data_IF_182590608395
#
_entry.id   IF_182590608395
#
_cell.length_a   1.000
_cell.length_b   1.000
_cell.length_c   1.000
_cell.angle_alpha   90.00
_cell.angle_beta   90.00
_cell.angle_gamma   90.00
#
_symmetry.space_group_name_H-M   'P 1'
#
loop_
_entity.id
_entity.type
_entity.pdbx_description
1 polymer ?
#
# COMPACT_ATOMS: atom_id res chain seq x y z
N UNK A 1 -14.67 18.03 -15.26
CA UNK A 1 -13.42 17.23 -15.28
C UNK A 1 -13.03 16.53 -13.92
N UNK A 2 -13.31 15.27 -13.66
CA UNK A 2 -12.78 14.38 -12.52
C UNK A 2 -10.84 14.88 -12.48
N UNK A 3 -10.01 15.37 -11.68
CA UNK A 3 -9.29 15.27 -10.86
C UNK A 3 -8.40 14.53 -10.51
N UNK A 4 -8.78 13.42 -10.44
CA UNK A 4 -8.40 12.09 -9.32
C UNK A 4 -7.83 11.01 -10.58
N UNK A 5 -6.78 11.19 -10.33
CA UNK A 5 -6.12 10.18 -10.87
C UNK A 5 -6.13 8.60 -10.36
N UNK A 6 -7.21 8.09 -10.40
CA UNK A 6 -7.41 6.59 -10.17
C UNK A 6 -6.83 5.71 -11.46
N UNK A 7 -6.61 4.66 -11.14
CA UNK A 7 -5.65 3.48 -12.13
C UNK A 7 -6.55 3.01 -12.92
N UNK A 8 -7.15 3.09 -13.99
CA UNK A 8 -8.13 2.37 -14.94
C UNK A 8 -8.20 0.80 -14.78
N UNK A 9 -7.86 0.21 -14.39
CA UNK A 9 -7.45 -0.97 -13.90
C UNK A 9 -8.23 -1.30 -12.46
N UNK A 10 -8.57 -0.83 -11.83
CA UNK A 10 -9.29 -0.69 -10.44
C UNK A 10 -10.85 -0.95 -11.03
N UNK A 11 -11.17 -0.16 -11.97
CA UNK A 11 -12.42 -0.73 -12.28
C UNK A 11 -12.54 -1.74 -13.06
N UNK A 12 -11.79 -2.51 -13.84
CA UNK A 12 -11.37 -3.43 -14.57
C UNK A 12 -11.52 -4.91 -13.52
N UNK A 13 -10.55 -4.50 -12.62
CA UNK A 13 -10.28 -6.04 -12.18
C UNK A 13 -10.94 -5.57 -10.48
N UNK A 14 -11.43 -5.18 -10.21
CA UNK A 14 -11.40 -4.35 -8.80
C UNK A 14 -12.76 -3.87 -8.45
N UNK A 15 -14.07 -4.04 -9.28
CA UNK A 15 -14.84 -2.86 -9.53
C UNK A 15 -15.65 -3.07 -7.63
N UNK A 16 -15.58 -3.52 -6.94
CA UNK A 16 -15.93 -3.40 -5.78
C UNK A 16 -15.37 -1.96 -5.25
N UNK A 17 -13.91 -1.84 -5.41
CA UNK A 17 -13.16 -0.98 -5.07
C UNK A 17 -13.55 0.61 -5.87
N UNK A 18 -14.36 0.48 -6.91
CA UNK A 18 -14.05 1.74 -7.84
C UNK A 18 -15.16 3.01 -7.30
N UNK A 19 -14.90 4.01 -7.32
CA UNK A 19 -15.75 4.79 -7.40
C UNK A 19 -14.98 6.03 -5.66
N UNK A 20 -15.76 7.13 -5.79
CA UNK A 20 -14.78 7.93 -4.73
C UNK A 20 -16.12 7.68 -3.18
N UNK A 21 -15.03 7.99 -2.33
CA UNK A 21 -15.81 7.93 -1.41
C UNK A 21 -15.81 9.36 -0.19
N UNK A 22 -16.67 9.48 0.66
CA UNK A 22 -16.83 10.93 1.47
C UNK A 22 -16.79 10.66 2.79
N UNK A 23 -15.31 11.27 3.59
CA UNK A 23 -15.90 10.99 5.32
C UNK A 23 -15.78 12.50 5.84
N UNK A 24 -16.46 12.24 6.98
CA UNK A 24 -16.31 13.68 8.09
C UNK A 24 -14.84 13.59 8.47
N UNK A 25 -14.24 14.43 8.71
CA UNK A 25 -12.94 14.40 9.32
C UNK A 25 -12.87 14.12 10.60
N UNK A 26 -13.36 14.61 11.41
CA UNK A 26 -13.84 14.88 13.03
C UNK A 26 -14.14 13.03 12.91
N UNK A 27 -14.37 11.94 12.53
CA UNK A 27 -14.92 10.64 12.59
C UNK A 27 -13.62 9.62 11.76
N UNK A 28 -12.54 10.43 11.60
CA UNK A 28 -11.37 9.97 10.80
C UNK A 28 -10.14 9.65 11.84
N UNK A 29 -9.85 8.18 11.57
CA UNK A 29 -8.15 8.00 11.83
C UNK A 29 -7.59 8.27 10.25
N UNK A 30 -6.70 9.67 10.21
CA UNK A 30 -5.96 10.29 9.78
C UNK A 30 -4.73 9.96 9.39
N UNK A 31 -3.90 9.25 8.54
CA UNK A 31 -2.64 8.78 8.20
C UNK A 31 -2.11 9.89 7.07
N UNK A 32 -1.03 9.93 7.10
CA UNK A 32 0.32 9.90 5.78
C UNK A 32 1.83 9.54 6.52
N UNK A 33 2.15 10.16 7.59
CA UNK A 33 3.85 9.88 7.56
C UNK A 33 3.81 9.19 9.21
N UNK A 34 4.60 8.03 8.79
CA UNK A 34 4.66 7.46 10.12
C UNK A 34 5.16 8.02 11.53
N UNK A 35 5.39 8.95 11.52
CA UNK A 35 5.51 9.86 13.12
C UNK A 35 4.52 10.95 13.38
N UNK A 36 3.59 10.52 12.49
CA UNK A 36 2.34 10.82 12.94
C UNK A 36 1.21 9.93 13.38
N UNK A 37 0.46 10.52 14.21
CA UNK A 37 -0.64 9.89 15.21
C UNK A 37 -1.15 8.82 13.86
N UNK A 38 -1.69 8.08 14.22
CA UNK A 38 -2.22 6.70 13.15
C UNK A 38 -1.45 6.38 12.06
N UNK A 39 0.25 6.77 12.23
CA UNK A 39 1.21 6.64 11.31
C UNK A 39 1.39 5.38 11.03
N UNK A 40 1.68 3.99 11.80
CA UNK A 40 1.54 2.96 11.88
C UNK A 40 0.74 2.34 11.03
N UNK A 41 -0.50 2.75 10.37
CA UNK A 41 -1.21 2.18 9.54
C UNK A 41 -1.04 2.27 7.90
N UNK A 42 0.08 2.91 8.22
CA UNK A 42 0.84 3.70 6.56
C UNK A 42 1.39 2.23 6.40
N UNK A 43 1.82 2.07 5.12
CA UNK A 43 2.49 1.02 4.38
C UNK A 43 3.81 1.13 4.03
N UNK A 44 4.05 2.61 4.05
CA UNK A 44 5.57 3.14 4.38
C UNK A 44 6.16 3.00 5.22
N UNK A 45 5.31 3.04 6.78
CA UNK A 45 6.07 3.02 7.98
C UNK A 45 6.90 1.73 7.97
N UNK A 46 8.20 1.86 9.01
CA UNK A 46 9.09 0.61 8.73
C UNK A 46 8.93 -0.58 9.99
N UNK A 47 7.93 -1.20 9.40
CA UNK A 47 7.73 -2.17 10.12
C UNK A 47 8.00 -3.74 9.56
N UNK A 48 9.01 -4.34 10.35
CA UNK A 48 9.89 -5.31 9.34
C UNK A 48 9.00 -6.36 9.37
N UNK A 49 8.79 -7.05 7.87
CA UNK A 49 8.09 -8.22 7.73
C UNK A 49 9.20 -9.21 7.35
N UNK A 50 8.61 -10.56 7.35
CA UNK A 50 9.51 -11.65 7.07
C UNK A 50 8.73 -12.66 6.04
N UNK A 51 8.78 -12.57 4.57
CA UNK A 51 8.38 -13.60 3.86
C UNK A 51 9.32 -14.50 3.21
N UNK A 52 9.23 -15.91 3.06
CA UNK A 52 10.20 -16.49 2.87
C UNK A 52 11.10 -16.99 3.22
N UNK A 53 11.50 -16.26 4.38
CA UNK A 53 12.86 -16.26 4.84
C UNK A 53 13.34 -14.81 4.57
N UNK A 54 13.01 -13.96 3.80
CA UNK A 54 13.67 -12.73 3.68
C UNK A 54 12.90 -11.64 4.58
N UNK A 55 13.70 -10.78 4.62
CA UNK A 55 13.35 -9.14 5.63
C UNK A 55 13.01 -8.26 4.84
N UNK A 56 11.69 -7.97 4.71
CA UNK A 56 11.06 -6.38 3.74
C UNK A 56 11.36 -5.30 5.26
N UNK A 57 11.62 -4.18 4.75
CA UNK A 57 11.61 -3.54 5.60
C UNK A 57 10.11 -2.51 6.90
N UNK A 58 9.15 -2.85 5.57
CA UNK A 58 7.73 -2.54 5.44
C UNK A 58 6.79 -2.85 4.46
N UNK A 59 5.65 -3.51 4.17
CA UNK A 59 4.62 -3.47 3.52
C UNK A 59 4.59 -3.02 1.98
N UNK A 60 5.22 -1.62 2.13
CA UNK A 60 5.31 -0.73 0.97
C UNK A 60 6.72 -1.60 0.07
N UNK A 61 8.14 -2.23 0.79
CA UNK A 61 8.98 -2.91 -0.11
C UNK A 61 8.86 -3.85 -0.68
N UNK A 62 8.22 -4.88 0.44
CA UNK A 62 7.46 -6.14 -0.34
C UNK A 62 6.39 -5.93 -1.83
N UNK A 63 5.36 -4.71 -1.33
CA UNK A 63 4.96 -4.31 -2.74
C UNK A 63 5.48 -4.03 -3.83
N UNK A 64 6.21 -3.18 -3.59
CA UNK A 64 6.81 -2.50 -4.52
C UNK A 64 8.10 -3.55 -5.59
N UNK A 65 8.71 -4.95 -4.69
CA UNK A 65 9.45 -5.33 -5.05
C UNK A 65 8.19 -7.13 -5.96
N UNK A 66 7.29 -6.87 -5.07
CA UNK A 66 6.43 -8.29 -6.75
C UNK A 66 5.67 -7.38 -7.56
N UNK A 67 5.97 -6.06 -7.92
CA UNK A 67 5.76 -5.35 -9.42
C UNK A 67 6.85 -6.13 -10.45
N UNK A 68 7.80 -6.84 -10.18
CA UNK A 68 9.02 -7.51 -11.05
C UNK A 68 9.33 -9.15 -10.82
N UNK A 69 9.54 -9.46 -12.35
CA UNK A 69 9.59 -10.53 -12.26
C UNK A 69 11.08 -11.10 -12.97
N UNK A 70 11.39 -10.26 -13.98
CA UNK A 70 12.85 -10.35 -14.42
C UNK A 70 13.96 -10.52 -13.55
N UNK A 71 14.75 -11.35 -13.35
CA UNK A 71 15.58 -11.61 -12.96
C UNK A 71 16.96 -10.33 -12.55
N UNK A 72 17.72 -9.61 -13.19
CA UNK A 72 18.26 -8.88 -13.04
C UNK A 72 17.99 -7.41 -12.74
N UNK A 73 16.58 -7.03 -12.84
CA UNK A 73 15.97 -5.90 -12.64
C UNK A 73 15.36 -6.24 -11.00
N UNK A 74 14.72 -7.20 -10.81
CA UNK A 74 14.71 -7.48 -9.06
C UNK A 74 15.97 -7.77 -8.29
N UNK A 75 17.10 -7.60 -8.97
CA UNK A 75 18.56 -7.80 -8.11
C UNK A 75 18.89 -6.14 -7.73
N UNK A 76 18.72 -5.53 -8.68
CA UNK A 76 19.01 -3.74 -9.05
C UNK A 76 18.01 -2.96 -8.31
N UNK A 77 16.43 -3.68 -8.24
CA UNK A 77 15.87 -2.98 -7.77
C UNK A 77 15.74 -2.60 -6.11
N UNK A 78 16.18 -5.00 -5.35
CA UNK A 78 16.33 -5.10 -4.66
C UNK A 78 17.69 -4.24 -3.84
N UNK A 79 18.59 -4.13 -4.43
CA UNK A 79 19.89 -3.66 -4.09
C UNK A 79 19.66 -2.06 -4.31
N UNK A 80 18.86 -1.56 -5.03
CA UNK A 80 18.78 -0.07 -4.38
C UNK A 80 17.74 0.67 -3.50
N UNK A 81 16.73 -0.25 -3.21
CA UNK A 81 16.44 -0.47 -1.61
C UNK A 81 16.77 -0.48 -1.04
N UNK A 82 17.72 -1.71 -0.76
CA UNK A 82 18.55 -1.72 0.15
C UNK A 82 19.54 -0.91 0.79
N UNK A 83 20.46 -0.25 0.14
CA UNK A 83 21.35 0.60 -0.09
C UNK A 83 20.57 2.14 0.20
N UNK A 84 19.52 2.48 0.40
CA UNK A 84 18.75 3.53 0.77
C UNK A 84 18.52 3.49 2.01
N UNK A 85 18.71 3.42 3.30
CA UNK A 85 17.77 3.07 4.33
C UNK A 85 17.44 3.92 5.25
N UNK A 86 17.80 5.16 4.76
CA UNK A 86 17.18 6.62 5.48
C UNK A 86 16.05 6.95 5.08
N UNK A 87 15.40 6.52 4.29
CA UNK A 87 13.99 6.96 3.46
C UNK A 87 12.80 6.40 3.33
N UNK A 88 12.12 6.09 3.62
CA UNK A 88 10.65 5.58 3.31
C UNK A 88 10.58 5.90 1.90
N UNK A 89 10.26 7.18 1.73
CA UNK A 89 9.96 7.10 -0.05
C UNK A 89 11.01 7.08 -1.26
N UNK A 90 12.30 6.42 -0.13
CA UNK A 90 13.10 6.06 -1.03
C UNK A 90 12.84 4.44 -1.96
N UNK A 91 11.71 3.73 -1.63
CA UNK A 91 11.60 2.48 -1.76
C UNK A 91 11.05 2.71 -3.48
N UNK A 92 9.59 3.56 -2.81
CA UNK A 92 8.64 3.92 -3.58
C UNK A 92 9.01 4.62 -4.95
N UNK A 93 10.10 5.30 -4.94
CA UNK A 93 10.86 6.08 -5.93
C UNK A 93 12.24 4.91 -6.43
N UNK A 94 12.72 4.11 -6.01
CA UNK A 94 13.69 3.55 -6.28
C UNK A 94 12.95 2.64 -7.33
N UNK A 95 11.64 1.53 -6.72
CA UNK A 95 11.02 0.31 -7.74
C UNK A 95 10.71 1.77 -9.04
N UNK A 96 9.75 3.05 -9.17
CA UNK A 96 9.58 4.05 -9.52
C UNK A 96 10.36 4.12 -10.85
N UNK A 97 11.92 3.98 -10.43
CA UNK A 97 12.70 4.21 -11.66
C UNK A 97 12.97 3.45 -12.72
N UNK A 98 12.33 1.91 -12.42
CA UNK A 98 12.22 0.59 -13.20
C UNK A 98 11.03 0.51 -14.00
N UNK A 99 9.79 1.07 -13.70
CA UNK A 99 8.68 1.36 -13.81
C UNK A 99 8.89 2.33 -15.20
N UNK A 100 7.88 2.16 -16.04
CA UNK A 100 7.29 1.40 -16.82
C UNK A 100 7.44 0.30 -18.12
N UNK A 101 9.32 0.12 -17.87
CA UNK A 101 9.81 -0.53 -18.90
C UNK A 101 9.70 -2.21 -18.23
N UNK A 102 9.87 -2.24 -16.94
CA UNK A 102 9.99 -3.47 -15.96
C UNK A 102 9.19 -4.25 -15.09
N UNK A 103 7.88 -3.65 -15.45
CA UNK A 103 6.79 -3.85 -14.52
C UNK A 103 6.07 -4.82 -15.11
N UNK A 104 5.74 -5.91 -14.31
CA UNK A 104 4.89 -7.18 -14.39
C UNK A 104 3.63 -6.84 -15.73
N UNK A 105 3.38 -7.49 -16.55
CA UNK A 105 2.19 -7.04 -17.84
C UNK A 105 1.61 -7.14 -17.16
N UNK A 106 0.99 -8.53 -15.99
CA UNK A 106 0.01 -8.81 -15.24
C UNK A 106 -0.38 -7.88 -14.08
N UNK A 107 0.26 -6.81 -13.80
CA UNK A 107 0.05 -6.21 -12.70
C UNK A 107 -1.05 -5.52 -12.33
N UNK A 108 -2.00 -5.18 -13.52
CA UNK A 108 -2.73 -4.10 -13.00
C UNK A 108 -4.12 -5.30 -12.39
N UNK A 109 -4.11 -6.57 -13.06
CA UNK A 109 -4.55 -7.48 -12.28
C UNK A 109 -4.53 -8.00 -10.79
N UNK A 110 -3.31 -7.86 -10.09
CA UNK A 110 -2.91 -8.52 -8.99
C UNK A 110 -2.45 -6.76 -7.85
N UNK A 111 -2.30 -5.57 -8.51
CA UNK A 111 -2.48 -5.13 -7.27
C UNK A 111 -2.51 -4.61 -6.26
N UNK A 112 -4.49 -4.94 -6.27
CA UNK A 112 -4.66 -4.96 -5.40
C UNK A 112 -4.50 -6.02 -4.06
N UNK A 113 -4.22 -7.42 -4.63
CA UNK A 113 -3.89 -8.56 -3.75
C UNK A 113 -3.11 -8.15 -3.61
N UNK A 114 -2.04 -8.40 -3.99
CA UNK A 114 -0.22 -7.74 -3.43
C UNK A 114 -0.38 -7.11 -2.45
N UNK A 115 -1.51 -5.65 -2.67
CA UNK A 115 -1.06 -4.70 -1.45
C UNK A 115 -2.27 -6.01 -0.27
N UNK A 116 -3.16 -6.25 -0.65
CA UNK A 116 -3.64 -7.37 0.57
C UNK A 116 -2.64 -8.46 1.09
N UNK A 117 -1.66 -9.35 0.51
CA UNK A 117 -0.90 -10.02 1.11
C UNK A 117 0.05 -9.00 1.59
N UNK A 118 0.33 -7.80 1.66
CA UNK A 118 1.72 -7.55 2.34
C UNK A 118 1.11 -6.68 3.23
N UNK A 119 -0.42 -6.23 3.48
CA UNK A 119 -1.24 -6.00 4.81
C UNK A 119 -0.86 -7.16 5.70
N UNK A 120 -1.64 -8.31 5.65
CA UNK A 120 -1.65 -9.46 5.86
C UNK A 120 -0.64 -9.80 6.40
N UNK A 121 0.22 -9.70 5.69
CA UNK A 121 1.82 -9.78 6.08
C UNK A 121 2.34 -9.13 7.89
N UNK A 122 1.81 -7.72 7.32
CA UNK A 122 2.01 -6.70 8.59
C UNK A 122 1.03 -6.95 9.87
N UNK A 123 -0.34 -7.46 9.13
CA UNK A 123 -1.12 -8.01 10.54
C UNK A 123 -0.38 -9.02 11.46
N UNK A 124 0.12 -10.18 10.54
CA UNK A 124 0.38 -11.31 11.34
C UNK A 124 1.61 -10.94 12.17
N UNK A 125 2.38 -9.87 11.35
CA UNK A 125 3.94 -9.90 12.48
C UNK A 125 4.24 -8.93 13.13
N UNK A 126 2.79 -7.91 13.47
CA UNK A 126 3.15 -6.03 14.41
C UNK A 126 2.32 -6.00 14.85
N UNK A 127 2.49 -6.82 15.97
CA UNK A 127 1.55 -6.50 17.33
C UNK A 127 0.74 -4.79 17.51
N UNK A 128 1.91 -4.05 17.43
CA UNK A 128 1.75 -2.82 17.28
C UNK A 128 0.78 -1.79 16.04
N UNK A 129 1.02 -2.84 15.24
CA UNK A 129 0.01 -2.13 14.15
C UNK A 129 -1.57 -2.80 14.43
N UNK A 130 -1.50 -4.20 14.75
CA UNK A 130 -2.69 -4.42 15.36
C UNK A 130 -3.21 -3.92 16.36
N UNK A 131 -2.84 -3.41 17.54
CA UNK A 131 -2.99 -2.78 18.16
C UNK A 131 -3.48 -1.03 17.67
N UNK A 132 -3.03 -0.67 16.81
CA UNK A 132 -3.56 0.81 16.37
C UNK A 132 -4.88 0.12 15.64
N UNK A 133 -4.49 -0.30 14.70
CA UNK A 133 -6.45 -1.30 13.61
C UNK A 133 -7.42 -1.56 14.52
N UNK A 134 -7.11 -2.15 15.70
CA UNK A 134 -8.38 -2.48 16.60
C UNK A 134 -8.80 -0.60 17.08
N UNK A 135 -7.47 0.26 17.97
CA UNK A 135 -8.05 1.70 18.27
C UNK A 135 -9.06 2.31 17.22
N UNK A 136 -8.56 2.72 16.23
CA UNK A 136 -9.48 2.75 15.22
C UNK A 136 -10.71 2.05 14.91
N UNK A 137 -11.09 1.27 15.84
CA UNK A 137 -12.73 0.69 15.87
C UNK A 137 -13.78 2.05 15.97
N UNK A 138 -14.47 2.35 14.82
CA UNK A 138 -15.87 3.40 15.16
C UNK A 138 -15.24 4.45 14.29
N UNK A 139 -14.49 4.65 13.92
CA UNK A 139 -13.71 5.50 13.03
C UNK A 139 -13.70 5.32 11.74
N UNK A 140 -13.47 5.91 10.59
CA UNK A 140 -13.43 5.83 9.45
C UNK A 140 -11.78 6.23 9.35
N UNK A 141 -11.01 5.03 8.52
CA UNK A 141 -9.36 5.16 8.19
C UNK A 141 -9.37 5.47 6.72
N UNK A 142 -8.56 6.76 6.66
CA UNK A 142 -8.07 7.66 5.65
C UNK A 142 -6.54 7.60 6.00
N UNK A 143 -6.09 7.66 4.45
CA UNK A 143 -4.63 7.84 3.81
C UNK A 143 -4.78 9.29 3.81
N UNK A 144 -4.32 9.82 3.68
CA UNK A 144 -4.06 11.46 3.43
C UNK A 144 -3.15 11.55 2.12
N UNK A 145 -3.85 12.51 0.98
CA UNK A 145 -2.85 12.71 0.03
C UNK A 145 -1.82 13.69 0.65
N UNK A 146 -0.48 13.39 0.71
CA UNK A 146 0.56 13.99 1.17
C UNK A 146 1.02 15.64 0.75
N UNK A 147 0.36 15.31 -0.69
CA UNK A 147 0.57 16.92 -1.80
C UNK A 147 -0.28 17.34 -1.41
N UNK A 148 -0.94 18.39 -0.76
CA UNK A 148 -2.47 19.24 -0.97
C UNK A 148 -3.10 19.84 -1.88
N UNK A 149 -1.85 19.96 -3.04
CA UNK A 149 -1.97 20.94 -4.58
C UNK A 149 -2.18 19.59 -5.52
N UNK A 150 -1.90 18.57 -4.90
CA UNK A 150 -2.56 17.15 -5.82
C UNK A 150 -3.55 16.84 -5.61
N UNK A 151 -4.37 16.42 -6.47
CA UNK A 151 -5.45 15.47 -6.71
C UNK A 151 -5.36 14.28 -5.75
N UNK A 152 -6.26 13.37 -5.08
CA UNK A 152 -6.29 12.30 -4.51
C UNK A 152 -6.08 11.62 -5.18
N UNK A 153 -5.18 10.32 -5.20
CA UNK A 153 -4.91 9.14 -6.53
C UNK A 153 -5.30 7.88 -5.70
N UNK A 154 -5.45 6.43 -6.31
CA UNK A 154 -6.21 5.72 -5.91
C UNK A 154 -6.00 5.14 -4.15
N UNK A 155 -4.84 5.74 -3.65
CA UNK A 155 -4.61 5.13 -2.58
C UNK A 155 -5.97 5.93 -1.35
N UNK A 156 -5.51 7.01 -1.66
CA UNK A 156 -5.16 8.26 -0.95
C UNK A 156 -6.99 9.06 -0.31
N UNK A 157 -7.10 10.27 0.22
CA UNK A 157 -7.80 11.20 0.20
C UNK A 157 -7.72 12.17 0.37
N UNK A 158 -7.81 13.49 0.08
CA UNK A 158 -7.82 14.29 -0.46
C UNK A 158 -9.22 15.24 0.71
N UNK A 159 -8.26 16.16 1.81
CA UNK A 159 -9.45 16.75 2.68
C UNK A 159 -9.62 18.08 1.75
N UNK A 160 -11.22 18.01 1.65
CA UNK A 160 -11.62 19.56 0.81
C UNK A 160 -12.69 19.95 2.37
N UNK A 161 -12.63 21.36 2.86
CA UNK A 161 -13.56 21.50 3.99
C UNK A 161 -13.16 20.61 5.05
N UNK A 162 -14.35 20.48 5.54
CA UNK A 162 -14.19 19.07 6.71
C UNK A 162 -14.76 17.50 6.27
N UNK A 163 -14.62 17.38 4.96
CA UNK A 163 -14.72 16.09 4.57
C UNK A 163 -13.60 15.79 4.08
N UNK A 164 -12.82 14.59 3.53
CA UNK A 164 -11.88 13.94 3.31
C UNK A 164 -12.62 13.17 1.77
N UNK A 165 -12.30 13.46 0.62
CA UNK A 165 -12.52 12.68 -0.60
C UNK A 165 -11.97 11.93 -0.98
N UNK A 166 -11.98 10.94 -1.52
CA UNK A 166 -11.16 9.89 -2.66
C UNK A 166 -11.56 8.43 -3.00
N UNK A 167 -10.74 7.99 -3.54
CA UNK A 167 -11.29 6.58 -3.91
C UNK A 167 -10.57 5.76 -1.99
N UNK A 168 -9.47 6.15 -1.75
CA UNK A 168 -9.35 5.80 -0.20
C UNK A 168 -8.72 4.33 0.06
N UNK A 169 -8.46 3.68 -1.02
CA UNK A 169 -8.23 2.14 -1.13
C UNK A 169 -7.69 2.06 -0.10
N UNK A 170 -6.40 2.66 0.05
CA UNK A 170 -5.28 1.87 1.93
C UNK A 170 -6.44 1.88 3.10
N UNK A 171 -7.17 2.69 2.88
CA UNK A 171 -7.94 2.90 4.36
C UNK A 171 -9.17 2.40 4.27
N UNK A 172 -9.82 1.82 3.14
CA UNK A 172 -10.86 0.96 2.68
C UNK A 172 -10.25 -0.28 2.94
N UNK A 173 -9.05 -0.98 2.59
CA UNK A 173 -8.71 -2.25 2.72
C UNK A 173 -7.82 -2.45 4.01
N UNK A 174 -7.60 -0.96 4.90
CA UNK A 174 -7.68 -1.41 6.72
C UNK A 174 -8.74 -1.46 7.17
N UNK A 175 -9.69 -0.95 6.57
CA UNK A 175 -11.03 -1.44 7.53
C UNK A 175 -12.03 -2.75 7.28
N UNK A 176 -11.57 -3.09 5.79
CA UNK A 176 -11.83 -4.27 5.93
C UNK A 176 -11.37 -5.34 6.73
N UNK A 177 -9.86 -5.03 6.78
CA UNK A 177 -9.12 -6.15 7.59
C UNK A 177 -9.07 -6.18 9.40
N UNK A 178 -9.59 -4.65 9.88
CA UNK A 178 -10.17 -4.16 11.07
C UNK A 178 -11.43 -5.12 11.53
N UNK A 179 -12.63 -5.01 10.36
CA UNK A 179 -13.61 -5.60 10.76
C UNK A 179 -13.90 -7.18 10.36
N UNK A 180 -13.25 -7.51 9.34
CA UNK A 180 -12.84 -8.86 9.20
C UNK A 180 -11.89 -10.31 9.83
N UNK A 181 -11.04 -9.10 9.91
CA UNK A 181 -9.59 -9.74 10.68
C UNK A 181 -8.75 -10.47 9.88
N UNK A 182 -9.06 -10.55 8.67
CA UNK A 182 -8.66 -10.87 7.08
C UNK A 182 -8.79 -10.35 5.92
N UNK A 183 -7.78 -10.33 5.22
CA UNK A 183 -8.03 -9.93 3.81
C UNK A 183 -8.38 -10.96 3.18
N UNK A 184 -9.22 -11.02 1.84
CA UNK A 184 -9.06 -12.14 0.97
C UNK A 184 -8.44 -12.33 -0.52
N UNK A 185 -7.44 -12.44 -1.09
CA UNK A 185 -6.46 -12.22 -1.90
C UNK A 185 -6.29 -13.56 -2.90
N UNK A 186 -5.85 -13.58 -4.51
CA UNK A 186 -5.42 -13.96 -5.10
C UNK A 186 -4.13 -13.60 -5.88
N UNK A 187 -3.30 -14.50 -5.56
CA UNK A 187 -2.43 -14.36 -6.18
C UNK A 187 -2.13 -15.14 -7.29
N UNK A 188 -1.04 -14.55 -8.51
CA UNK A 188 -0.43 -15.74 -9.61
C UNK A 188 0.58 -16.73 -8.61
N UNK A 189 0.51 -17.72 -9.16
CA UNK A 189 1.26 -18.78 -8.53
C UNK A 189 2.85 -18.44 -8.36
N UNK A 190 3.32 -17.32 -9.94
CA UNK A 190 5.04 -16.84 -9.59
C UNK A 190 5.17 -15.30 -8.79
N UNK A 191 4.06 -14.96 -8.52
CA UNK A 191 4.04 -13.52 -7.42
C UNK A 191 5.29 -13.46 -6.41
N UNK A 192 5.71 -14.56 -5.96
CA UNK A 192 7.00 -14.81 -4.88
C UNK A 192 8.03 -14.99 -5.08
N UNK A 193 7.73 -15.45 -6.38
CA UNK A 193 9.30 -16.00 -7.48
C UNK A 193 10.49 -15.36 -7.39
N UNK A 194 10.10 -14.10 -7.26
CA UNK A 194 11.26 -12.80 -7.22
C UNK A 194 12.49 -12.94 -5.58
N UNK A 195 11.63 -13.84 -4.69
CA UNK A 195 11.85 -13.60 -3.51
C UNK A 195 13.55 -14.71 -3.66
N UNK A 196 13.53 -16.06 -4.63
CA UNK A 196 14.54 -16.64 -4.53
C UNK A 196 15.55 -16.17 -5.65
N UNK A 197 15.64 -15.29 -5.62
CA UNK A 197 16.06 -14.07 -6.77
C UNK A 197 17.57 -12.87 -5.83
N UNK A 198 16.66 -13.20 -4.35
CA UNK A 198 17.40 -12.01 -3.50
C UNK A 198 17.55 -12.68 -2.17
N UNK A 199 17.76 -14.08 -2.11
CA UNK A 199 17.61 -14.73 -0.75
C UNK A 199 19.70 -14.89 -0.95
#
# INVERSE_FOLDING_TARGET
>A
MNKHSVYPFIKEFYPEYDGFQSYPASQCAAFCESRNEWGILGNMTQTPIVVNGVTFKSCEHLFQMMKFSEPEIVIKVWKGITANDKKSNSIKMTAKSYEPEHRRPDWGRMIVDALKFAMMQKYEQCEAFCKELERSKGLYIVEKQANPNKPADTWSAKLEGDIWKGSNLTGRLLMELRDNGRLEYHLPDDALDFISLIK
#
